data_IF_079756050620
#
_entry.id   IF_079756050620
#
_cell.length_a   1.000
_cell.length_b   1.000
_cell.length_c   1.000
_cell.angle_alpha   90.00
_cell.angle_beta   90.00
_cell.angle_gamma   90.00
#
_symmetry.space_group_name_H-M   'P 1'
#
loop_
_entity.id
_entity.type
_entity.pdbx_description
1 polymer ?
#
# COMPACT_ATOMS: atom_id res chain seq x y z
N UNK A 1 -0.05 -6.37 -10.27
CA UNK A 1 0.84 -5.99 -10.63
C UNK A 1 1.45 -5.26 -9.66
N UNK A 2 2.34 -6.28 -8.77
CA UNK A 2 3.62 -4.64 -7.40
C UNK A 2 3.93 -3.74 -8.50
N UNK A 3 3.64 -2.22 -7.58
CA UNK A 3 3.75 -1.33 -7.94
C UNK A 3 5.06 -0.35 -6.75
N UNK A 4 4.74 -1.09 -5.87
CA UNK A 4 5.87 0.05 -4.83
C UNK A 4 6.14 -1.62 -3.62
N UNK A 5 7.43 -0.68 -3.09
CA UNK A 5 7.85 -1.98 -1.56
C UNK A 5 8.52 -0.91 -0.72
N UNK A 6 8.53 -1.85 0.19
CA UNK A 6 8.93 -1.14 1.59
C UNK A 6 9.43 -2.36 2.10
N UNK A 7 11.24 -2.10 2.17
CA UNK A 7 12.50 -3.18 2.39
C UNK A 7 12.24 -4.67 1.67
N UNK A 8 12.21 -4.42 0.12
CA UNK A 8 11.77 -5.64 -0.37
C UNK A 8 12.72 -7.00 0.00
N UNK A 9 12.00 -7.87 -0.02
CA UNK A 9 10.75 -8.21 0.08
C UNK A 9 9.42 -8.19 0.91
N UNK A 10 9.92 -7.42 1.85
CA UNK A 10 8.99 -7.45 3.41
C UNK A 10 7.99 -6.96 2.88
N UNK A 11 7.70 -5.66 2.64
CA UNK A 11 6.26 -5.30 2.19
C UNK A 11 6.51 -5.10 0.65
N UNK A 12 5.28 -5.57 -0.17
CA UNK A 12 5.08 -5.01 -1.41
C UNK A 12 3.38 -4.31 -1.78
N UNK A 13 3.10 -3.58 -2.14
CA UNK A 13 1.83 -3.35 -2.90
C UNK A 13 1.73 -3.52 -4.47
N UNK A 14 0.60 -4.18 -4.33
CA UNK A 14 0.27 -4.69 -5.51
C UNK A 14 -1.71 -4.38 -6.13
N UNK A 15 -1.46 -4.08 -7.22
CA UNK A 15 -2.84 -3.98 -7.88
C UNK A 15 -3.29 -4.80 -8.49
N UNK A 16 -4.62 -5.34 -8.07
CA UNK A 16 -4.59 -6.66 -7.88
C UNK A 16 -5.92 -6.61 -8.86
N UNK A 17 -5.41 -7.36 -10.09
CA UNK A 17 -6.33 -7.59 -11.60
C UNK A 17 -7.13 -8.81 -11.74
N UNK A 18 -7.43 -9.82 -10.78
CA UNK A 18 -7.91 -11.01 -10.35
C UNK A 18 -8.86 -11.47 -9.30
N UNK A 19 -9.45 -10.34 -8.74
CA UNK A 19 -9.96 -9.90 -7.28
C UNK A 19 -10.98 -11.10 -7.21
N UNK A 20 -11.84 -11.43 -5.90
CA UNK A 20 -12.59 -10.98 -5.53
C UNK A 20 -13.54 -10.75 -5.47
N UNK A 21 -13.24 -9.12 -5.02
CA UNK A 21 -13.68 -8.10 -4.95
C UNK A 21 -14.06 -7.01 -6.13
N UNK A 22 -13.06 -5.69 -6.15
CA UNK A 22 -13.38 -5.05 -7.43
C UNK A 22 -11.96 -4.82 -8.23
N UNK A 23 -12.21 -5.38 -9.64
CA UNK A 23 -10.72 -5.31 -10.17
C UNK A 23 -10.15 -3.53 -10.21
N UNK A 24 -8.85 -3.84 -9.75
CA UNK A 24 -8.16 -2.75 -9.43
C UNK A 24 -7.85 -2.41 -8.24
N UNK A 25 -8.00 -3.44 -7.42
CA UNK A 25 -8.08 -2.78 -6.21
C UNK A 25 -6.20 -3.01 -5.52
N UNK A 26 -6.29 -2.20 -4.41
CA UNK A 26 -4.97 -2.46 -3.50
C UNK A 26 -4.67 -3.61 -2.73
N UNK A 27 -3.86 -4.23 -2.81
CA UNK A 27 -3.54 -5.11 -1.87
C UNK A 27 -1.99 -5.22 -1.04
N UNK A 28 -2.17 -5.18 0.36
CA UNK A 28 -0.61 -5.34 0.66
C UNK A 28 0.10 -6.91 0.64
N UNK A 29 1.35 -7.32 0.17
CA UNK A 29 1.76 -8.35 0.74
C UNK A 29 3.18 -8.55 2.14
N UNK A 30 2.86 -9.24 2.49
CA UNK A 30 4.24 -9.40 4.07
C UNK A 30 4.78 -10.59 3.58
N UNK A 31 6.23 -10.45 3.75
CA UNK A 31 6.78 -11.83 3.53
C UNK A 31 6.92 -12.58 4.93
N UNK A 32 7.22 -12.20 6.06
CA UNK A 32 7.19 -12.22 7.72
C UNK A 32 6.34 -11.77 8.66
N UNK A 33 4.75 -12.62 8.82
CA UNK A 33 4.77 -13.37 8.20
C UNK A 33 4.24 -13.18 6.58
N UNK A 34 3.95 -14.66 5.57
CA UNK A 34 3.42 -14.45 4.66
C UNK A 34 2.00 -13.95 4.64
N UNK A 35 1.76 -12.79 4.34
CA UNK A 35 -0.17 -12.12 4.54
C UNK A 35 -0.21 -11.49 3.30
N UNK A 36 -1.65 -11.79 3.04
CA UNK A 36 -2.06 -10.14 1.89
C UNK A 36 -3.41 -9.99 2.55
N UNK A 37 -3.35 -8.47 2.79
CA UNK A 37 -4.42 -7.55 3.58
C UNK A 37 -4.82 -6.70 2.51
N UNK A 38 -6.56 -6.42 2.68
CA UNK A 38 -6.76 -5.70 1.52
C UNK A 38 -6.42 -4.02 2.02
N UNK A 39 -6.17 -2.76 0.96
CA UNK A 39 -5.67 -1.78 1.60
C UNK A 39 -6.82 -0.87 1.14
N UNK A 40 -7.18 -0.58 -0.50
CA UNK A 40 -8.46 0.32 -0.76
C UNK A 40 -8.60 -0.25 -2.18
N UNK A 41 -9.95 0.50 -2.54
CA UNK A 41 -10.03 -0.13 -3.70
C UNK A 41 -9.92 0.23 -5.46
N UNK A 42 -8.85 0.96 -5.32
CA UNK A 42 -8.07 1.76 -6.66
C UNK A 42 -7.06 2.06 -6.01
N UNK A 43 -6.10 2.68 -6.99
CA UNK A 43 -5.07 3.41 -7.09
C UNK A 43 -5.36 5.24 -6.66
N UNK A 44 -6.16 5.42 -7.53
CA UNK A 44 -6.30 7.06 -7.03
C UNK A 44 -6.78 7.37 -5.34
N UNK A 45 -7.96 6.25 -4.69
CA UNK A 45 -8.21 6.17 -3.77
C UNK A 45 -6.74 6.06 -2.64
N UNK A 46 -6.01 5.46 -2.79
CA UNK A 46 -4.63 5.06 -2.27
C UNK A 46 -3.76 6.48 -2.19
N UNK A 47 -3.82 7.45 -3.43
CA UNK A 47 -3.09 8.34 -3.59
C UNK A 47 -3.64 9.29 -2.49
N UNK A 48 -5.19 9.44 -2.27
CA UNK A 48 -6.10 10.40 -1.85
C UNK A 48 -5.79 10.36 0.05
N UNK A 49 -5.96 8.79 0.38
CA UNK A 49 -5.49 8.65 1.27
C UNK A 49 -4.08 8.49 2.00
N UNK A 50 -2.99 8.64 1.00
CA UNK A 50 -1.57 8.60 1.27
C UNK A 50 -1.57 10.41 1.77
N UNK A 51 -1.67 11.07 1.05
CA UNK A 51 -1.73 12.76 0.94
C UNK A 51 -2.94 13.09 2.58
N UNK A 52 -3.68 11.90 3.00
CA UNK A 52 -4.69 12.62 4.22
C UNK A 52 -3.72 12.18 5.08
N UNK A 53 -2.55 10.60 5.36
CA UNK A 53 -1.97 10.69 6.47
C UNK A 53 -0.57 11.36 6.58
N UNK A 54 -0.41 11.70 5.15
CA UNK A 54 0.94 12.56 5.80
C UNK A 54 0.34 14.14 5.87
N UNK A 55 -0.68 14.64 5.76
CA UNK A 55 -1.04 15.78 6.45
C UNK A 55 -1.38 15.74 7.68
N UNK A 56 -1.70 14.36 8.06
CA UNK A 56 -2.35 14.13 9.90
C UNK A 56 -0.81 13.71 10.47
N UNK A 57 0.22 13.50 9.82
CA UNK A 57 1.87 13.23 10.33
C UNK A 57 2.76 13.73 9.59
N UNK A 58 2.71 14.80 9.24
CA UNK A 58 3.95 15.43 8.36
C UNK A 58 5.36 14.99 9.35
N UNK A 59 5.26 14.61 10.38
CA UNK A 59 6.88 14.30 10.97
C UNK A 59 7.52 13.06 10.48
N UNK A 60 6.30 12.10 10.15
CA UNK A 60 7.32 10.97 9.74
C UNK A 60 7.97 10.73 8.46
N UNK A 61 7.45 12.01 7.54
CA UNK A 61 7.95 12.47 6.13
C UNK A 61 10.06 12.82 6.37
N UNK A 62 9.95 13.05 7.92
CA UNK A 62 11.21 13.80 7.94
C UNK A 62 12.49 13.03 8.00
N UNK A 63 13.58 13.21 7.98
CA UNK A 63 14.43 12.63 7.77
C UNK A 63 15.09 12.48 10.08
N UNK A 64 15.42 11.15 10.44
CA UNK A 64 15.71 10.70 11.51
C UNK A 64 17.46 11.69 12.01
N UNK A 65 17.16 12.74 12.74
CA UNK A 65 18.30 13.23 13.65
C UNK A 65 19.75 12.07 13.54
#
# INVERSE_FOLDING_TARGET
>A
MPFAAFSAPDLLLIADHSPSGQCGQIIAFSHDPDTISYVCTDFATLLEQSLATIREHPEDCLPEE
#
